data_IF_492396856192
#
_entry.id   IF_492396856192
#
_cell.length_a   1.000
_cell.length_b   1.000
_cell.length_c   1.000
_cell.angle_alpha   90.00
_cell.angle_beta   90.00
_cell.angle_gamma   90.00
#
_symmetry.space_group_name_H-M   'P 1'
#
loop_
_entity.id
_entity.type
_entity.pdbx_description
1 polymer ?
#
# COMPACT_ATOMS: atom_id res chain seq x y z
N UNK A 1 -12.53 3.07 21.64
CA UNK A 1 -13.24 3.06 22.69
C UNK A 1 -13.59 4.32 23.24
N UNK A 2 -12.78 5.11 23.43
CA UNK A 2 -12.86 6.66 24.38
C UNK A 2 -13.66 7.92 23.29
N UNK A 3 -13.94 7.76 22.28
CA UNK A 3 -13.82 9.06 20.84
C UNK A 3 -15.89 8.62 21.37
N UNK A 4 -16.55 9.85 21.20
CA UNK A 4 -18.23 9.63 21.73
C UNK A 4 -18.22 10.99 20.58
N UNK A 5 -17.74 10.68 19.81
CA UNK A 5 -19.38 12.09 18.83
C UNK A 5 -19.99 11.36 17.76
N UNK A 6 -21.28 11.53 17.89
CA UNK A 6 -22.07 10.98 17.17
C UNK A 6 -22.40 11.38 15.50
N UNK A 7 -21.66 12.47 15.28
CA UNK A 7 -21.44 13.11 13.56
C UNK A 7 -20.30 12.07 13.11
N UNK A 8 -19.09 11.83 14.07
CA UNK A 8 -18.10 11.22 13.60
C UNK A 8 -18.50 9.70 13.43
N UNK A 9 -19.45 9.26 14.62
CA UNK A 9 -20.03 7.71 14.23
C UNK A 9 -20.53 7.31 12.81
N UNK A 10 -20.73 8.11 11.51
CA UNK A 10 -21.24 7.85 10.48
C UNK A 10 -19.50 7.49 9.73
N UNK A 11 -18.45 7.55 9.91
CA UNK A 11 -17.27 7.41 9.47
C UNK A 11 -16.89 6.21 10.90
N UNK A 12 -16.30 4.65 9.33
CA UNK A 12 -16.18 3.79 10.26
C UNK A 12 -14.49 3.89 10.91
N UNK A 13 -13.94 3.81 11.95
CA UNK A 13 -12.51 3.53 12.52
C UNK A 13 -11.63 3.34 11.01
N UNK A 14 -11.36 2.44 10.57
CA UNK A 14 -10.63 2.54 9.18
C UNK A 14 -10.44 3.31 8.51
N UNK A 15 -11.82 3.96 8.11
CA UNK A 15 -11.59 4.78 7.33
C UNK A 15 -11.45 6.12 7.80
N UNK A 16 -11.40 6.36 9.16
CA UNK A 16 -10.58 7.60 10.10
C UNK A 16 -9.59 7.63 9.91
N UNK A 17 -8.89 6.35 10.23
CA UNK A 17 -7.69 5.56 10.38
C UNK A 17 -6.95 5.93 8.78
N UNK A 18 -6.96 5.56 8.05
CA UNK A 18 -6.77 6.01 6.66
C UNK A 18 -6.67 7.36 6.26
N UNK A 19 -7.39 7.97 6.91
CA UNK A 19 -7.66 9.35 5.98
C UNK A 19 -6.35 9.67 7.11
N UNK A 20 -6.35 9.64 8.17
CA UNK A 20 -4.70 10.44 9.24
C UNK A 20 -3.99 9.88 8.52
N UNK A 21 -3.50 8.21 8.39
CA UNK A 21 -2.66 7.71 8.16
C UNK A 21 -1.87 8.65 6.76
N UNK A 22 -2.75 8.12 5.90
CA UNK A 22 -1.96 8.13 4.49
C UNK A 22 -2.04 10.02 3.91
N UNK A 23 -3.52 10.81 4.50
CA UNK A 23 -3.38 11.97 3.86
C UNK A 23 -3.00 12.92 5.33
N UNK A 24 -3.35 13.03 6.06
CA UNK A 24 -2.73 14.14 6.77
C UNK A 24 -1.87 13.79 7.79
N UNK A 25 -1.46 12.79 7.90
CA UNK A 25 -0.07 12.20 8.37
C UNK A 25 0.90 12.30 7.12
N UNK A 26 0.89 10.80 6.18
CA UNK A 26 2.08 10.15 5.14
C UNK A 26 1.70 11.26 4.05
N UNK A 27 1.29 11.88 3.46
CA UNK A 27 1.03 12.11 2.23
C UNK A 27 1.98 13.76 1.97
N UNK A 28 2.23 14.99 2.80
CA UNK A 28 3.16 15.73 3.03
C UNK A 28 4.19 15.66 3.56
N UNK A 29 5.47 16.20 3.16
CA UNK A 29 6.61 15.98 3.58
C UNK A 29 7.20 17.33 4.80
N UNK A 30 6.26 18.22 4.61
CA UNK A 30 6.34 19.41 5.29
C UNK A 30 5.54 19.67 6.58
N UNK A 31 5.08 18.74 7.14
CA UNK A 31 3.77 18.53 7.92
C UNK A 31 2.71 17.80 8.11
N UNK A 32 1.31 18.21 8.72
CA UNK A 32 0.38 17.69 8.59
C UNK A 32 -0.56 18.26 7.68
N UNK A 33 -0.91 17.12 6.66
CA UNK A 33 -1.46 18.09 5.30
C UNK A 33 -3.43 18.56 5.69
N UNK A 34 -3.07 19.68 5.48
CA UNK A 34 -4.60 20.46 5.67
C UNK A 34 -5.30 20.18 4.76
N UNK A 35 -7.22 21.02 4.69
CA UNK A 35 -8.01 21.37 3.82
C UNK A 35 -7.70 21.83 2.61
N UNK A 36 -7.09 22.83 2.80
CA UNK A 36 -6.26 23.96 1.67
C UNK A 36 -5.53 22.95 0.95
N UNK A 37 -4.18 22.41 1.36
CA UNK A 37 -3.68 21.83 0.64
C UNK A 37 -4.49 19.97 0.17
N UNK A 38 -5.47 19.38 1.06
CA UNK A 38 -6.13 18.22 0.51
C UNK A 38 -6.81 18.68 -0.73
N UNK A 39 -7.12 19.64 -1.07
CA UNK A 39 -8.27 20.53 -2.03
C UNK A 39 -7.09 20.60 -3.24
N UNK A 40 -5.69 21.21 -3.45
CA UNK A 40 -4.60 20.35 -4.37
C UNK A 40 -4.39 19.00 -5.07
N UNK A 41 -4.69 17.61 -3.66
CA UNK A 41 -5.02 16.64 -4.08
C UNK A 41 -5.66 16.81 -5.60
N UNK A 42 -5.22 15.74 -6.63
CA UNK A 42 -5.67 15.04 -7.68
C UNK A 42 -7.05 14.66 -7.31
N UNK A 43 -8.51 14.99 -8.04
CA UNK A 43 -9.71 14.24 -7.45
C UNK A 43 -9.84 12.67 -7.64
N UNK A 44 -8.61 12.41 -8.82
CA UNK A 44 -8.54 10.66 -9.01
C UNK A 44 -7.82 10.36 -7.55
N UNK A 45 -7.17 11.10 -6.60
CA UNK A 45 -6.47 10.51 -6.18
C UNK A 45 -7.05 11.05 -4.52
N UNK A 46 -7.87 11.53 -4.11
CA UNK A 46 -9.22 11.80 -3.54
C UNK A 46 -9.62 10.53 -2.97
N UNK A 47 -9.86 9.88 -1.98
CA UNK A 47 -10.57 8.83 -1.57
C UNK A 47 -12.00 8.85 -1.15
N UNK A 48 -12.18 10.41 -0.38
CA UNK A 48 -13.45 10.99 0.10
C UNK A 48 -13.17 12.24 -0.55
N UNK A 49 -14.95 12.83 -0.75
CA UNK A 49 -14.96 14.11 -0.78
C UNK A 49 -14.69 15.14 0.19
N UNK A 50 -13.53 16.37 0.02
CA UNK A 50 -13.25 17.44 1.01
C UNK A 50 -13.91 17.39 1.74
N UNK A 51 -15.24 17.89 1.56
CA UNK A 51 -16.27 17.82 3.22
C UNK A 51 -16.15 16.82 4.38
N UNK A 52 -15.66 15.71 3.78
CA UNK A 52 -16.06 14.39 4.72
C UNK A 52 -14.21 14.52 5.55
N UNK A 53 -13.43 14.77 4.52
CA UNK A 53 -12.08 15.33 4.92
C UNK A 53 -11.64 16.20 6.31
N UNK A 54 -12.81 17.66 5.90
CA UNK A 54 -12.61 18.31 6.68
C UNK A 54 -13.55 18.09 8.35
N UNK A 55 -14.58 16.76 8.22
CA UNK A 55 -15.37 16.68 9.41
C UNK A 55 -14.22 15.87 9.88
N UNK A 56 -13.80 14.81 8.98
CA UNK A 56 -12.55 13.71 9.95
C UNK A 56 -11.74 14.72 10.63
N UNK A 57 -10.94 15.89 9.68
CA UNK A 57 -9.85 16.34 10.52
C UNK A 57 -9.96 17.42 11.46
N UNK A 58 -11.17 17.75 11.91
CA UNK A 58 -11.29 18.95 13.09
C UNK A 58 -12.12 18.09 13.56
N UNK A 59 -12.77 16.48 13.59
CA UNK A 59 -12.89 15.94 14.80
C UNK A 59 -11.84 14.81 15.46
N UNK A 60 -12.15 14.15 14.22
CA UNK A 60 -10.89 12.94 14.94
C UNK A 60 -9.58 12.83 15.02
N UNK A 61 -9.11 13.35 13.72
CA UNK A 61 -8.21 13.92 13.99
C UNK A 61 -7.36 14.76 15.28
N UNK A 62 -8.39 16.12 15.69
CA UNK A 62 -7.70 17.16 16.56
C UNK A 62 -7.94 15.99 17.68
N UNK A 63 -8.98 14.97 17.96
CA UNK A 63 -8.76 13.90 19.27
C UNK A 63 -7.80 13.58 19.50
N UNK A 64 -7.49 12.47 17.94
CA UNK A 64 -6.32 11.67 18.14
C UNK A 64 -5.15 11.93 18.19
N UNK A 65 -4.76 13.17 17.70
CA UNK A 65 -3.23 14.44 17.96
C UNK A 65 -3.16 14.56 19.51
N UNK A 66 -4.05 15.07 20.04
CA UNK A 66 -4.19 15.11 21.39
C UNK A 66 -4.17 13.94 22.18
N UNK A 67 -5.00 12.68 22.26
CA UNK A 67 -4.94 11.83 22.60
C UNK A 67 -3.16 11.32 22.38
N UNK A 68 -2.45 11.37 21.67
CA UNK A 68 -1.64 10.28 21.65
C UNK A 68 -0.19 11.71 21.95
N UNK A 69 -0.54 13.01 21.87
CA UNK A 69 0.02 14.00 22.57
C UNK A 69 0.21 13.34 24.34
N UNK A 70 -1.05 13.37 25.05
CA UNK A 70 -1.60 13.50 26.71
C UNK A 70 -1.11 11.99 26.80
N UNK A 71 -0.83 11.30 26.56
CA UNK A 71 -0.25 9.60 26.92
C UNK A 71 0.99 9.50 26.04
N UNK A 72 1.83 10.61 25.69
CA UNK A 72 3.24 10.39 24.98
C UNK A 72 3.35 9.08 24.27
N UNK A 73 2.37 9.00 23.44
CA UNK A 73 2.29 7.51 22.26
C UNK A 73 2.95 8.05 21.03
N UNK A 74 2.98 7.20 19.96
CA UNK A 74 3.45 7.21 18.53
C UNK A 74 3.00 6.35 17.69
N UNK A 75 2.96 6.78 16.71
CA UNK A 75 2.61 5.76 15.74
C UNK A 75 3.34 5.93 14.43
N UNK A 76 4.08 4.86 13.64
CA UNK A 76 4.87 4.71 12.29
C UNK A 76 4.97 5.87 11.68
N UNK A 77 4.01 6.75 11.39
CA UNK A 77 4.30 8.05 10.89
C UNK A 77 5.02 8.98 11.72
N UNK A 78 4.60 8.93 13.12
CA UNK A 78 5.48 9.92 14.20
C UNK A 78 6.80 9.94 14.58
N UNK A 79 6.97 8.34 14.56
CA UNK A 79 8.45 7.99 14.20
C UNK A 79 9.22 7.80 12.93
N UNK A 80 8.77 8.03 11.79
CA UNK A 80 9.54 8.77 10.77
C UNK A 80 9.42 9.94 10.28
N UNK A 81 8.49 10.33 10.61
CA UNK A 81 8.80 11.94 10.70
C UNK A 81 9.85 12.50 11.85
N UNK A 82 10.06 12.08 13.01
CA UNK A 82 11.07 12.23 13.65
C UNK A 82 12.12 11.92 13.39
N UNK A 83 12.70 10.58 12.97
CA UNK A 83 13.71 10.42 11.73
C UNK A 83 14.19 11.48 11.16
N UNK A 84 13.48 11.61 9.85
CA UNK A 84 13.10 12.70 9.12
C UNK A 84 13.73 13.97 9.55
N UNK A 85 13.31 14.31 10.83
CA UNK A 85 13.34 16.18 11.32
C UNK A 85 15.37 15.88 11.41
N UNK A 86 15.56 14.78 12.54
CA UNK A 86 16.59 14.77 13.44
C UNK A 86 17.99 14.56 12.12
N UNK A 87 17.35 13.78 11.33
CA UNK A 87 18.56 13.34 9.85
C UNK A 87 18.83 11.94 10.40
N UNK A 88 18.30 11.08 9.04
CA UNK A 88 18.81 9.77 9.15
C UNK A 88 20.26 9.59 9.26
N UNK A 89 20.71 8.89 10.12
CA UNK A 89 22.30 8.93 10.35
C UNK A 89 23.03 8.51 9.29
N UNK A 90 24.04 9.45 8.72
CA UNK A 90 24.71 8.49 7.70
C UNK A 90 25.42 7.36 7.87
N UNK A 91 25.82 7.14 9.23
CA UNK A 91 26.46 5.36 9.48
C UNK A 91 25.40 4.57 9.06
N UNK A 92 24.43 4.48 8.96
CA UNK A 92 23.61 3.50 8.33
C UNK A 92 22.85 3.32 7.23
N UNK A 93 23.34 4.64 6.13
CA UNK A 93 22.87 4.18 5.17
C UNK A 93 22.95 3.18 4.30
N UNK A 94 22.16 2.59 3.63
CA UNK A 94 21.98 1.73 2.40
C UNK A 94 22.37 2.00 1.07
N UNK A 95 23.63 0.57 0.93
CA UNK A 95 23.91 0.90 -0.30
C UNK A 95 22.95 -0.05 -1.87
N UNK A 96 22.31 -0.37 -1.01
CA UNK A 96 21.04 -0.76 -2.30
C UNK A 96 19.64 -1.03 -1.28
N UNK A 97 18.28 -1.00 -2.03
CA UNK A 97 17.38 -0.18 -1.82
C UNK A 97 16.28 -1.72 -2.25
N UNK A 98 15.77 -3.07 -1.69
CA UNK A 98 14.79 -3.70 -2.55
C UNK A 98 13.60 -3.65 -1.47
N UNK A 99 12.39 -3.25 -1.92
CA UNK A 99 11.15 -3.09 -1.41
C UNK A 99 10.03 -3.97 -2.28
N UNK A 100 9.56 -4.71 -1.20
CA UNK A 100 8.49 -5.37 -1.90
C UNK A 100 6.96 -4.79 -1.16
N UNK A 101 5.94 -4.98 -1.50
CA UNK A 101 4.89 -4.45 -1.78
C UNK A 101 4.81 -2.99 -1.35
N UNK A 102 5.22 -2.32 -2.07
CA UNK A 102 5.73 -1.07 -1.96
C UNK A 102 4.08 -0.30 -2.10
N UNK A 103 3.18 -0.94 -2.70
CA UNK A 103 1.67 0.21 -2.95
C UNK A 103 1.44 0.05 -1.17
N UNK A 104 2.00 -0.47 -0.31
CA UNK A 104 1.59 -0.56 1.16
C UNK A 104 1.93 0.67 1.53
N UNK A 105 2.78 1.67 1.14
CA UNK A 105 3.68 2.65 1.88
C UNK A 105 3.07 3.77 1.71
N UNK A 106 3.05 4.91 2.38
CA UNK A 106 2.61 6.37 1.94
C UNK A 106 3.81 7.03 1.77
N UNK A 107 3.35 7.89 1.00
CA UNK A 107 4.29 9.15 0.43
C UNK A 107 5.86 9.25 1.75
N UNK A 108 5.18 9.73 2.56
CA UNK A 108 6.14 9.68 3.90
C UNK A 108 7.05 8.69 4.35
N UNK A 109 7.03 7.49 4.36
CA UNK A 109 7.28 6.15 4.29
C UNK A 109 8.22 5.78 3.07
N UNK A 110 7.93 6.24 1.65
CA UNK A 110 8.58 6.40 0.68
C UNK A 110 10.09 7.09 0.80
N UNK A 111 9.30 8.10 0.91
CA UNK A 111 10.68 9.43 1.26
C UNK A 111 11.29 8.98 2.13
N UNK A 112 11.28 8.31 3.32
CA UNK A 112 12.28 7.84 4.23
C UNK A 112 12.78 6.78 4.07
N UNK A 113 12.45 5.74 3.02
CA UNK A 113 13.48 4.74 2.56
C UNK A 113 14.50 5.29 1.36
N UNK A 114 13.93 6.27 0.53
CA UNK A 114 15.38 6.61 -0.09
C UNK A 114 15.87 7.25 0.16
N UNK A 115 15.53 8.63 1.36
CA UNK A 115 16.65 8.66 2.24
C UNK A 115 17.50 8.29 3.32
N UNK A 116 16.84 6.69 3.09
CA UNK A 116 18.10 6.04 3.78
C UNK A 116 19.02 5.21 2.75
N UNK A 117 18.78 5.97 1.18
CA UNK A 117 20.24 5.45 0.95
C UNK A 117 20.88 6.17 0.83
N UNK A 118 22.82 5.77 0.40
CA UNK A 118 23.84 6.51 0.27
C UNK A 118 23.70 8.00 -0.73
N UNK A 119 22.77 6.81 -1.85
CA UNK A 119 22.29 8.03 -2.99
C UNK A 119 22.07 9.18 -2.88
N UNK A 120 21.22 9.20 -2.11
CA UNK A 120 20.13 10.69 -1.77
C UNK A 120 21.28 11.79 -1.39
N UNK A 121 22.56 11.75 -1.34
CA UNK A 121 23.29 12.28 -0.46
C UNK A 121 24.89 12.00 -1.50
N UNK A 122 24.77 11.66 -2.49
CA UNK A 122 25.96 11.21 -3.29
C UNK A 122 25.68 11.59 -4.35
N UNK A 123 27.01 12.68 -4.80
CA UNK A 123 27.17 13.46 -6.03
C UNK A 123 28.12 12.66 -6.93
N UNK A 124 27.41 12.02 -8.24
CA UNK A 124 28.13 10.83 -9.12
C UNK A 124 28.58 11.56 -10.04
N UNK A 125 28.08 12.87 -10.47
CA UNK A 125 28.40 13.36 -11.84
C UNK A 125 30.04 13.85 -12.33
N UNK A 126 30.67 13.24 -11.68
CA UNK A 126 31.99 13.51 -11.89
C UNK A 126 33.29 12.20 -12.45
N UNK A 127 31.76 11.07 -12.34
CA UNK A 127 31.76 10.01 -13.17
C UNK A 127 31.33 9.56 -14.69
N UNK A 128 32.60 8.89 -15.24
CA UNK A 128 32.21 8.84 -17.01
C UNK A 128 31.57 7.88 -17.11
N UNK A 129 30.80 6.99 -15.93
CA UNK A 129 30.18 5.86 -16.88
C UNK A 129 28.97 5.60 -16.11
N UNK A 130 28.03 5.32 -16.83
CA UNK A 130 26.60 4.66 -16.43
C UNK A 130 27.00 4.05 -15.26
N UNK A 131 25.99 4.41 -14.07
CA UNK A 131 25.67 3.66 -13.08
C UNK A 131 24.87 2.98 -13.16
N UNK A 132 24.24 2.06 -12.32
CA UNK A 132 23.45 1.05 -12.22
C UNK A 132 23.14 1.08 -10.39
N UNK A 133 22.20 1.99 -10.16
CA UNK A 133 21.35 2.10 -9.21
C UNK A 133 21.20 0.82 -8.30
N UNK A 134 21.63 0.38 -6.98
CA UNK A 134 20.60 -0.80 -6.74
C UNK A 134 19.61 -0.84 -5.90
N UNK A 135 18.27 -0.24 -6.80
CA UNK A 135 17.14 -0.25 -6.47
C UNK A 135 15.93 -0.76 -6.63
N UNK A 136 15.13 -1.44 -6.63
CA UNK A 136 14.28 -1.81 -6.91
C UNK A 136 12.91 -2.13 -5.72
N UNK A 137 11.32 -1.93 -6.74
CA UNK A 137 10.14 -1.69 -6.23
C UNK A 137 9.51 -2.88 -6.81
N UNK A 138 8.84 -3.36 -6.10
CA UNK A 138 8.04 -4.46 -6.43
C UNK A 138 6.57 -4.22 -5.37
N UNK A 139 5.09 -3.99 -6.41
CA UNK A 139 4.03 -4.03 -5.78
C UNK A 139 2.91 -4.33 -6.72
N UNK A 140 1.81 -4.78 -6.32
CA UNK A 140 0.15 -4.77 -6.62
C UNK A 140 -0.41 -3.80 -6.37
N UNK A 141 -0.68 -2.67 -7.26
CA UNK A 141 -2.03 -1.49 -6.13
C UNK A 141 -3.20 -2.17 -6.39
N UNK A 142 -3.41 -3.50 -6.79
CA UNK A 142 -4.83 -4.35 -6.97
C UNK A 142 -4.84 -4.67 -5.44
N UNK A 143 -3.70 -5.01 -4.45
CA UNK A 143 -3.86 -5.96 -3.68
C UNK A 143 -3.41 -5.13 -2.47
N UNK A 144 -3.80 -3.89 -2.38
CA UNK A 144 -3.46 -2.39 -1.17
C UNK A 144 -5.11 -2.91 -0.66
N UNK A 145 -4.41 -3.57 1.07
CA UNK A 145 -5.52 -3.50 1.70
C UNK A 145 -6.25 -2.29 2.10
N UNK A 146 -5.43 -1.55 2.41
CA UNK A 146 -5.65 0.16 3.01
C UNK A 146 -5.09 1.32 1.74
N UNK A 147 -5.72 1.98 1.29
CA UNK A 147 -5.67 2.53 0.33
C UNK A 147 -4.66 3.63 0.68
N UNK A 148 -2.77 4.00 -0.10
CA UNK A 148 -2.50 4.37 0.63
C UNK A 148 -1.93 6.04 -0.68
N UNK A 149 -3.18 5.73 -1.70
CA UNK A 149 -3.05 6.76 -3.23
C UNK A 149 -1.71 6.27 -3.63
N UNK A 150 -1.18 5.24 -3.51
CA UNK A 150 0.09 4.79 -4.28
C UNK A 150 -0.35 4.62 -5.88
N UNK A 151 0.78 5.36 -7.07
CA UNK A 151 0.89 5.32 -7.91
C UNK A 151 2.44 4.91 -8.38
N UNK A 152 2.43 4.44 -9.33
CA UNK A 152 3.98 3.89 -10.27
C UNK A 152 4.46 5.51 -10.27
N UNK A 153 3.39 6.11 -10.79
CA UNK A 153 4.28 7.42 -10.91
C UNK A 153 4.40 7.91 -10.50
N UNK A 154 4.37 8.67 -8.97
CA UNK A 154 4.62 9.00 -7.47
C UNK A 154 6.18 8.44 -7.32
N UNK A 155 6.01 6.98 -7.74
CA UNK A 155 7.19 6.19 -7.24
C UNK A 155 7.88 6.68 -7.67
N UNK A 156 8.26 7.21 -9.09
CA UNK A 156 9.07 6.77 -10.10
C UNK A 156 9.48 8.87 -9.79
N UNK A 157 8.69 9.94 -10.22
CA UNK A 157 9.11 11.20 -10.10
C UNK A 157 9.53 11.17 -7.94
N UNK A 158 9.22 10.45 -7.37
CA UNK A 158 10.20 10.79 -6.20
C UNK A 158 11.61 10.12 -6.29
N UNK A 159 11.68 8.98 -6.84
CA UNK A 159 12.95 8.29 -6.96
C UNK A 159 13.92 9.62 -8.36
N UNK A 160 13.48 9.78 -8.62
CA UNK A 160 13.81 10.89 -9.93
C UNK A 160 14.31 11.99 -9.23
N UNK A 161 13.44 12.66 -8.15
CA UNK A 161 13.62 13.87 -7.58
C UNK A 161 14.93 13.77 -6.22
N UNK A 162 14.82 12.74 -5.55
CA UNK A 162 15.29 12.22 -4.30
C UNK A 162 16.43 11.76 -4.56
N UNK A 163 16.77 10.81 -5.70
CA UNK A 163 18.17 9.74 -5.96
C UNK A 163 18.67 10.39 -7.41
N UNK A 164 17.72 10.22 -8.56
CA UNK A 164 18.72 11.14 -9.88
C UNK A 164 19.10 11.99 -9.83
N UNK A 165 18.31 13.01 -9.04
CA UNK A 165 18.50 14.77 -9.03
C UNK A 165 19.81 15.10 -8.00
N UNK A 166 20.15 13.78 -7.23
CA UNK A 166 21.27 14.09 -6.06
C UNK A 166 22.40 13.68 -6.40
N UNK A 167 22.12 12.18 -7.40
CA UNK A 167 23.00 11.43 -7.56
C UNK A 167 23.72 12.02 -8.92
N UNK A 168 22.93 12.85 -9.98
CA UNK A 168 23.47 13.35 -11.06
C UNK A 168 22.90 14.73 -11.21
N UNK A 169 23.02 15.79 -10.78
CA UNK A 169 22.46 17.06 -10.01
C UNK A 169 23.39 17.61 -11.68
N UNK A 170 23.88 17.56 -12.67
CA UNK A 170 24.29 18.08 -13.70
C UNK A 170 23.85 17.44 -14.84
N UNK A 171 22.90 16.01 -14.77
CA UNK A 171 22.47 15.40 -16.02
C UNK A 171 23.59 14.75 -16.65
N UNK A 172 24.69 14.32 -16.31
CA UNK A 172 25.93 14.23 -17.58
C UNK A 172 26.00 12.53 -17.23
N UNK A 173 25.18 11.64 -16.50
CA UNK A 173 25.37 10.24 -16.26
C UNK A 173 24.49 9.68 -17.41
N UNK A 174 23.76 10.45 -17.57
CA UNK A 174 22.03 9.70 -18.87
C UNK A 174 21.50 8.71 -18.21
N UNK A 175 21.27 8.33 -16.65
CA UNK A 175 21.43 8.03 -15.37
C UNK A 175 19.47 7.65 -16.01
N UNK A 176 18.83 6.48 -16.61
CA UNK A 176 17.64 6.27 -17.13
C UNK A 176 16.96 5.40 -15.63
N UNK A 177 15.59 5.51 -15.18
CA UNK A 177 14.72 4.82 -15.10
C UNK A 177 14.20 3.77 -15.58
N UNK A 178 14.35 2.88 -15.44
CA UNK A 178 14.10 1.68 -16.16
C UNK A 178 12.21 1.85 -16.34
N UNK A 179 11.63 1.80 -17.48
CA UNK A 179 10.05 1.56 -17.50
C UNK A 179 9.60 0.83 -16.69
N UNK A 180 8.47 0.53 -15.98
CA UNK A 180 7.91 -0.61 -15.19
C UNK A 180 7.82 -2.19 -15.87
N UNK A 181 8.00 -2.92 -15.72
CA UNK A 181 7.86 -4.07 -15.71
C UNK A 181 6.90 -4.89 -15.28
N UNK A 182 5.67 -5.64 -15.98
CA UNK A 182 4.65 -5.61 -15.28
C UNK A 182 5.12 -7.18 -15.53
N UNK A 183 4.63 -8.08 -14.70
CA UNK A 183 4.62 -9.11 -14.18
C UNK A 183 3.62 -10.23 -14.81
N UNK A 184 3.71 -10.19 -16.09
CA UNK A 184 2.41 -10.43 -16.85
C UNK A 184 1.91 -12.33 -16.50
N UNK A 185 3.03 -13.04 -15.79
CA UNK A 185 2.63 -14.57 -15.69
C UNK A 185 2.41 -14.74 -14.00
N UNK A 186 1.22 -15.18 -14.08
CA UNK A 186 1.19 -15.81 -12.57
C UNK A 186 1.55 -17.26 -12.63
N UNK A 187 2.94 -17.48 -11.67
CA UNK A 187 3.35 -18.63 -11.28
C UNK A 187 2.41 -19.23 -10.17
N UNK A 188 1.67 -18.49 -9.16
CA UNK A 188 1.13 -18.55 -8.21
C UNK A 188 0.10 -19.39 -7.85
N UNK A 189 -0.82 -19.25 -8.83
CA UNK A 189 -2.34 -19.43 -9.25
C UNK A 189 -2.27 -20.56 -10.13
N UNK A 190 -3.30 -21.12 -10.32
CA UNK A 190 -3.67 -22.15 -11.04
C UNK A 190 -4.49 -21.93 -12.18
N UNK A 191 -4.30 -22.18 -13.15
CA UNK A 191 -4.98 -21.45 -14.87
C UNK A 191 -6.46 -21.05 -14.60
N UNK A 192 -7.90 -21.66 -13.62
CA UNK A 192 -8.92 -21.40 -13.74
C UNK A 192 -9.12 -20.14 -12.36
N UNK A 193 -8.01 -19.89 -11.47
CA UNK A 193 -8.13 -18.91 -10.66
C UNK A 193 -7.92 -17.90 -11.84
N UNK A 194 -6.64 -17.76 -11.96
CA UNK A 194 -5.77 -16.69 -13.26
C UNK A 194 -7.27 -16.13 -14.16
N UNK A 195 -7.59 -16.90 -14.67
CA UNK A 195 -9.23 -16.73 -15.11
C UNK A 195 -9.96 -16.08 -15.00
N UNK A 196 -10.48 -16.38 -13.96
CA UNK A 196 -11.83 -16.02 -12.70
C UNK A 196 -10.74 -14.59 -12.07
N UNK A 197 -9.64 -14.51 -12.08
CA UNK A 197 -9.53 -13.01 -11.29
C UNK A 197 -9.22 -12.12 -12.59
N UNK A 198 -8.82 -12.23 -14.19
CA UNK A 198 -8.66 -11.64 -14.80
C UNK A 198 -10.27 -10.75 -15.64
N UNK A 199 -11.46 -12.22 -15.17
CA UNK A 199 -13.00 -11.50 -14.91
C UNK A 199 -13.13 -10.26 -14.46
N UNK A 200 -12.63 -10.77 -13.22
CA UNK A 200 -12.91 -9.86 -11.76
C UNK A 200 -12.45 -8.43 -12.16
N UNK A 201 -11.19 -8.23 -12.62
CA UNK A 201 -10.18 -7.35 -13.04
C UNK A 201 -10.90 -6.82 -14.21
N UNK A 202 -11.21 -7.05 -15.54
CA UNK A 202 -11.80 -6.40 -16.64
C UNK A 202 -13.29 -5.61 -16.16
N UNK A 203 -13.83 -6.38 -15.22
CA UNK A 203 -15.20 -6.02 -15.10
C UNK A 203 -14.71 -4.42 -13.85
N UNK A 204 -13.58 -4.73 -13.20
CA UNK A 204 -13.34 -3.66 -12.23
C UNK A 204 -12.79 -2.43 -13.46
N UNK A 205 -11.89 -2.84 -14.23
CA UNK A 205 -11.57 -1.63 -15.31
C UNK A 205 -12.45 -0.98 -15.99
N UNK A 206 -13.56 -2.05 -16.48
CA UNK A 206 -14.85 -1.36 -17.00
C UNK A 206 -15.60 -0.39 -16.20
N UNK A 207 -15.66 -0.61 -14.96
CA UNK A 207 -16.91 -0.07 -13.90
C UNK A 207 -15.80 1.31 -13.28
N UNK A 208 -14.44 1.16 -13.26
CA UNK A 208 -13.58 2.14 -13.07
C UNK A 208 -12.28 2.82 -13.67
N UNK A 209 -13.17 2.80 -15.06
CA UNK A 209 -12.21 3.88 -16.00
C UNK A 209 -10.49 2.90 -15.88
N UNK A 210 -10.49 2.06 -15.73
CA UNK A 210 -8.61 1.76 -15.58
C UNK A 210 -8.48 0.77 -16.71
N UNK A 211 -7.32 0.98 -16.61
CA UNK A 211 -5.93 0.11 -17.58
C UNK A 211 -5.02 -0.79 -17.05
N UNK A 212 -5.68 -1.78 -16.27
CA UNK A 212 -4.59 -2.65 -15.81
C UNK A 212 -4.89 -4.30 -16.84
N UNK A 213 -4.07 -4.83 -17.22
CA UNK A 213 -3.33 -5.44 -18.24
C UNK A 213 -3.73 -6.94 -17.34
N UNK A 214 -4.77 -8.13 -17.78
CA UNK A 214 -4.93 -9.07 -17.23
C UNK A 214 -3.34 -9.67 -17.47
N UNK A 215 -3.55 -11.02 -16.26
CA UNK A 215 -1.96 -12.00 -16.14
C UNK A 215 -2.36 -12.65 -16.90
N UNK A 216 -1.42 -13.77 -17.54
CA UNK A 216 -1.32 -15.02 -18.18
C UNK A 216 -0.82 -16.31 -16.65
N UNK A 217 -1.36 -17.17 -17.28
CA UNK A 217 -1.00 -18.16 -16.84
C UNK A 217 0.52 -19.27 -17.58
N UNK A 218 1.63 -19.21 -16.50
CA UNK A 218 2.85 -19.49 -16.93
C UNK A 218 3.00 -21.17 -17.61
N UNK A 219 1.68 -21.58 -17.08
CA UNK A 219 2.21 -23.29 -17.54
C UNK A 219 1.24 -23.32 -18.55
N UNK A 220 2.32 -24.60 -19.10
CA UNK A 220 2.00 -25.22 -20.37
C UNK A 220 1.18 -26.41 -20.49
N UNK A 221 1.28 -26.95 -18.97
CA UNK A 221 0.54 -27.92 -18.66
C UNK A 221 -0.60 -28.06 -18.04
N UNK A 222 -1.17 -28.72 -18.69
CA UNK A 222 -2.96 -29.36 -17.63
C UNK A 222 -2.85 -30.18 -16.42
N UNK A 223 -2.99 -29.58 -15.22
CA UNK A 223 -2.78 -29.68 -14.52
C UNK A 223 -4.51 -29.12 -14.37
N UNK A 224 -5.22 -30.27 -14.23
CA UNK A 224 -6.58 -30.32 -14.28
C UNK A 224 -7.06 -29.86 -12.70
N UNK A 225 -6.88 -29.23 -12.18
CA UNK A 225 -7.44 -28.54 -11.09
C UNK A 225 -8.50 -28.35 -11.51
N UNK A 226 -9.67 -28.75 -11.88
CA UNK A 226 -11.41 -28.47 -11.88
C UNK A 226 -11.52 -27.32 -10.58
N UNK A 227 -11.52 -26.35 -10.46
CA UNK A 227 -12.15 -25.29 -9.46
C UNK A 227 -13.37 -25.57 -8.96
N UNK A 228 -13.25 -26.44 -8.27
CA UNK A 228 -14.31 -26.78 -7.49
C UNK A 228 -14.92 -25.65 -7.01
N UNK A 229 -16.05 -25.20 -7.89
CA UNK A 229 -17.26 -23.92 -7.07
C UNK A 229 -17.34 -24.48 -5.51
N UNK A 230 -16.48 -23.76 -4.88
CA UNK A 230 -17.15 -24.26 -3.29
C UNK A 230 -17.84 -22.76 -3.01
N UNK A 231 -18.95 -23.32 -3.47
CA UNK A 231 -20.32 -22.43 -2.95
C UNK A 231 -20.50 -22.92 -1.69
N UNK A 232 -20.65 -22.07 -0.54
CA UNK A 232 -20.29 -22.28 0.96
C UNK A 232 -21.25 -22.96 1.48
N UNK A 233 -22.69 -23.39 0.59
CA UNK A 233 -23.70 -24.34 1.03
C UNK A 233 -23.57 -25.81 0.57
N UNK A 234 -22.26 -26.12 0.53
CA UNK A 234 -22.34 -27.09 -0.42
C UNK A 234 -20.64 -28.02 -0.05
N UNK A 235 -20.01 -27.17 0.96
CA UNK A 235 -19.13 -27.79 1.31
C UNK A 235 -19.26 -29.04 2.74
N UNK A 236 -19.13 -30.35 2.00
CA UNK A 236 -18.80 -31.13 2.62
C UNK A 236 -17.80 -31.36 4.01
N UNK A 237 -18.18 -30.69 5.45
CA UNK A 237 -17.56 -30.39 6.35
C UNK A 237 -16.55 -31.76 6.72
N UNK A 238 -17.05 -32.79 6.51
CA UNK A 238 -16.46 -34.20 6.71
C UNK A 238 -14.63 -34.47 5.88
N UNK A 239 -15.10 -34.15 4.34
CA UNK A 239 -14.30 -33.66 3.68
C UNK A 239 -13.21 -32.79 4.04
N UNK A 240 -13.95 -31.65 4.72
CA UNK A 240 -12.68 -30.14 5.13
C UNK A 240 -12.22 -30.66 6.52
N UNK A 241 -12.74 -31.43 7.49
CA UNK A 241 -12.07 -32.17 8.54
C UNK A 241 -11.01 -33.04 8.46
N UNK A 242 -11.12 -33.77 7.14
CA UNK A 242 -10.13 -34.63 6.88
C UNK A 242 -8.79 -34.21 6.22
N UNK A 243 -9.07 -33.10 5.70
CA UNK A 243 -7.78 -31.78 5.28
C UNK A 243 -7.69 -31.10 6.11
N UNK A 244 -7.83 -31.11 7.34
CA UNK A 244 -7.79 -29.60 8.02
C UNK A 244 -6.13 -29.22 8.51
N UNK A 245 -5.48 -30.09 8.18
CA UNK A 245 -4.34 -30.04 8.46
C UNK A 245 -3.31 -28.99 7.25
N UNK A 246 -4.04 -29.23 5.88
CA UNK A 246 -3.29 -28.52 4.54
C UNK A 246 -4.89 -27.51 4.13
N UNK A 247 -5.29 -27.23 5.09
CA UNK A 247 -6.34 -26.09 5.02
C UNK A 247 -6.11 -24.70 5.70
N UNK A 248 -6.27 -23.69 5.37
CA UNK A 248 -6.44 -22.99 5.84
C UNK A 248 -7.68 -21.74 5.16
N UNK A 249 -8.93 -21.46 6.20
CA UNK A 249 -9.50 -20.75 6.26
C UNK A 249 -9.60 -19.41 6.54
N UNK A 250 -10.14 -18.98 5.25
CA UNK A 250 -9.95 -17.55 5.32
C UNK A 250 -11.75 -17.11 5.08
N UNK A 251 -11.77 -16.67 6.64
CA UNK A 251 -13.14 -15.53 6.88
C UNK A 251 -13.11 -14.02 6.89
N UNK A 252 -14.44 -13.54 6.34
CA UNK A 252 -14.41 -11.79 6.10
C UNK A 252 -14.99 -11.41 7.74
N UNK A 253 -13.93 -10.98 8.60
CA UNK A 253 -13.86 -10.70 9.89
C UNK A 253 -12.71 -9.64 10.37
N UNK A 254 -13.20 -8.55 11.49
CA UNK A 254 -11.90 -7.96 11.72
C UNK A 254 -11.12 -8.82 12.29
N UNK A 255 -9.92 -8.22 12.56
CA UNK A 255 -8.54 -8.99 13.30
C UNK A 255 -9.01 -9.07 14.76
N UNK A 256 -9.29 -10.72 15.05
CA UNK A 256 -9.18 -11.29 16.71
C UNK A 256 -10.89 -11.78 16.65
N UNK A 257 -11.48 -11.02 15.32
CA UNK A 257 -12.94 -11.62 15.17
C UNK A 257 -13.67 -13.00 14.74
N UNK A 258 -12.41 -14.01 14.66
CA UNK A 258 -12.23 -15.34 13.67
C UNK A 258 -13.30 -16.01 14.44
N UNK A 259 -12.72 -16.15 16.10
CA UNK A 259 -13.68 -17.27 16.71
C UNK A 259 -15.12 -17.14 16.87
N UNK A 260 -15.64 -15.78 17.02
CA UNK A 260 -16.71 -15.19 17.01
C UNK A 260 -17.51 -15.87 15.73
N UNK A 261 -16.60 -15.08 14.40
CA UNK A 261 -17.04 -15.76 13.50
C UNK A 261 -17.83 -17.05 12.93
N UNK A 262 -16.85 -18.09 13.51
CA UNK A 262 -16.51 -19.38 13.46
C UNK A 262 -18.25 -19.88 14.15
N UNK A 263 -17.79 -19.69 15.45
CA UNK A 263 -19.10 -19.41 16.60
C UNK A 263 -20.18 -19.29 16.47
N UNK A 264 -20.56 -18.11 15.28
CA UNK A 264 -21.89 -17.61 14.95
C UNK A 264 -22.10 -18.56 13.34
N UNK A 265 -21.21 -19.22 13.06
CA UNK A 265 -21.72 -19.81 11.51
C UNK A 265 -22.10 -21.63 12.17
N UNK A 266 -23.82 -21.64 12.24
CA UNK A 266 -23.69 -23.11 12.17
C UNK A 266 -23.32 -24.29 11.48
N UNK A 267 -22.33 -23.91 10.36
CA UNK A 267 -21.91 -24.79 9.58
C UNK A 267 -20.62 -24.95 9.89
N UNK A 268 -20.08 -24.01 10.50
CA UNK A 268 -18.64 -23.99 10.92
C UNK A 268 -18.25 -24.40 12.58
N UNK A 269 -19.52 -24.62 13.32
CA UNK A 269 -19.54 -24.40 14.60
C UNK A 269 -19.69 -26.06 15.12
#
# INVERSE_FOLDING_TARGET
RQFHNQEAKKYSPDLCWYVIRTYIKGYSLDGYLDLEQYDTVFQKDRIIPSGDFEKISSMVWKWYSRYIEDNGLWDDQDLIRAVLDNGVDPSEDYTAIFCDEAQDFTKLELHFILQSSVFSKFDLSNYNQAVSLPFAFAGDPLQTLNPTGFRWAKVQAMFHKEIIESVDPLGRLELRIKPLDDLVYNYRSTKPIVETTNAVLLLRNYLFDQDTKPQSHWGKGSVSFVPQKFILEQIDLNVLKKSIQDTIILVPCDEGGELAFIQNDPQLS
#
